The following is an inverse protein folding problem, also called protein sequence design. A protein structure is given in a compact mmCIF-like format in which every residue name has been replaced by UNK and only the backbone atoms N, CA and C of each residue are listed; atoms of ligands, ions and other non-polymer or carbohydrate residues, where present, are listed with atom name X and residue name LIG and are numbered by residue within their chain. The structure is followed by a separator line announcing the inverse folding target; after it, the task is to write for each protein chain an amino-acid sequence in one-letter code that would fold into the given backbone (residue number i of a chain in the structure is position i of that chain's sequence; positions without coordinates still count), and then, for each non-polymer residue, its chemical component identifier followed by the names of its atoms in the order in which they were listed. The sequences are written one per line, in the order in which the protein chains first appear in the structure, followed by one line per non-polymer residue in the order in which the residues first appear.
data_IF_960909323649
#
_entry.id   IF_960909323649
#
_cell.length_a   1.000
_cell.length_b   1.000
_cell.length_c   1.000
_cell.angle_alpha   90.00
_cell.angle_beta   90.00
_cell.angle_gamma   90.00
#
_symmetry.space_group_name_H-M   'P 1'
#
loop_
_entity.id
_entity.type
_entity.pdbx_description
1 polymer ?
#
# COMPACT_ATOMS: atom_id res chain seq x y z
N UNK A 1 0.31 5.02 10.37
CA UNK A 1 -1.33 4.54 10.53
C UNK A 1 -2.04 4.71 11.73
N UNK A 2 -3.33 4.53 11.15
CA UNK A 2 -4.67 4.78 12.11
C UNK A 2 -5.29 3.49 12.32
N UNK A 3 -5.42 2.54 11.50
CA UNK A 3 -6.16 1.43 11.21
C UNK A 3 -5.21 0.31 10.70
N UNK A 4 -5.00 -1.06 11.41
CA UNK A 4 -4.62 -2.25 10.43
C UNK A 4 -6.31 -3.00 10.30
N UNK A 5 -6.15 -3.54 9.18
CA UNK A 5 -7.89 -4.43 9.09
C UNK A 5 -7.43 -5.93 8.57
N UNK A 6 -7.59 -7.02 9.21
CA UNK A 6 -7.30 -8.34 8.86
C UNK A 6 -8.32 -8.30 7.55
N UNK A 7 -8.09 -8.27 6.33
CA UNK A 7 -9.35 -8.81 5.06
C UNK A 7 -9.63 -10.02 4.52
N UNK A 8 -8.17 -11.02 4.78
CA UNK A 8 -8.06 -12.67 4.55
C UNK A 8 -7.22 -13.08 5.24
N UNK A 9 -6.83 -14.51 5.24
CA UNK A 9 -5.66 -15.07 5.70
C UNK A 9 -4.53 -14.31 5.14
N UNK A 10 -4.43 -13.97 4.41
CA UNK A 10 -3.40 -13.33 3.47
C UNK A 10 -2.98 -11.26 2.96
N UNK A 11 -4.55 -11.43 3.40
CA UNK A 11 -4.26 -9.80 2.82
C UNK A 11 -4.85 -8.86 4.34
N UNK A 12 -4.18 -7.60 4.18
CA UNK A 12 -4.15 -6.83 5.29
C UNK A 12 -4.25 -5.57 4.34
N UNK A 13 -5.46 -4.91 5.02
CA UNK A 13 -5.30 -3.13 4.84
C UNK A 13 -4.93 -2.28 5.63
N UNK A 14 -4.34 -1.35 5.62
CA UNK A 14 -3.89 -0.30 6.01
C UNK A 14 -4.35 1.32 5.67
N UNK A 15 -4.77 1.91 7.02
CA UNK A 15 -5.44 2.92 7.00
C UNK A 15 -4.62 3.84 7.59
N UNK A 16 -4.32 5.62 6.98
CA UNK A 16 -3.29 6.02 6.85
C UNK A 16 -3.78 7.37 7.15
N UNK A 17 -3.22 8.52 7.87
CA UNK A 17 -3.68 9.53 7.90
C UNK A 17 -2.09 10.12 8.00
N UNK A 18 -1.84 11.59 7.35
CA UNK A 18 -0.44 12.45 7.28
C UNK A 18 -0.45 12.68 8.76
N UNK A 19 0.91 12.85 9.08
CA UNK A 19 1.16 13.20 10.80
C UNK A 19 0.74 14.13 10.56
N UNK A 20 1.74 15.24 9.16
CA UNK A 20 0.78 16.39 9.57
C UNK A 20 -0.46 16.86 8.03
N UNK A 21 -1.48 17.10 8.74
CA UNK A 21 -2.67 17.17 7.87
C UNK A 21 -2.38 17.84 6.44
N UNK A 22 -1.72 18.83 6.28
CA UNK A 22 -1.12 19.85 5.16
C UNK A 22 -0.29 18.77 4.13
N UNK A 23 0.22 17.65 4.37
CA UNK A 23 0.91 16.74 3.44
C UNK A 23 0.18 16.26 2.34
N UNK A 24 -1.52 16.22 3.09
CA UNK A 24 -2.33 15.39 2.69
C UNK A 24 -2.98 15.83 1.23
N UNK A 25 -2.98 15.22 0.11
CA UNK A 25 -2.75 15.35 -1.40
C UNK A 25 -4.35 15.00 -2.00
N UNK A 26 -4.42 15.00 -2.93
CA UNK A 26 -5.93 14.38 -3.78
C UNK A 26 -4.83 13.59 -4.75
N UNK A 27 -6.21 12.56 -4.94
CA UNK A 27 -5.53 11.27 -5.74
C UNK A 27 -6.83 11.09 -7.22
N UNK A 28 -6.70 10.22 -7.30
CA UNK A 28 -7.39 9.43 -8.59
C UNK A 28 -7.46 8.20 -8.74
N UNK A 29 -8.65 7.58 -8.49
CA UNK A 29 -8.97 6.14 -8.53
C UNK A 29 -7.65 5.76 -9.41
N UNK A 30 -6.90 4.36 -9.11
CA UNK A 30 -5.75 3.92 -9.88
C UNK A 30 -4.56 4.29 -9.66
N UNK A 31 -4.27 5.48 -9.37
CA UNK A 31 -3.11 6.16 -8.69
C UNK A 31 -2.40 4.89 -7.15
N UNK A 32 -0.92 5.27 -6.92
CA UNK A 32 -0.31 5.08 -6.26
C UNK A 32 0.37 5.20 -5.06
N UNK A 33 0.65 5.05 -3.79
CA UNK A 33 1.70 5.89 -3.01
C UNK A 33 2.68 5.00 -3.17
N UNK A 34 4.56 5.89 -3.09
CA UNK A 34 5.33 4.91 -2.82
C UNK A 34 5.86 4.80 -1.71
N UNK A 35 6.47 3.75 -0.78
CA UNK A 35 6.69 3.48 0.62
C UNK A 35 7.92 2.95 0.72
N UNK A 36 9.01 3.57 1.22
CA UNK A 36 9.95 2.96 1.89
C UNK A 36 10.27 2.15 2.74
N UNK A 37 10.14 0.80 2.67
CA UNK A 37 10.52 -0.30 3.64
C UNK A 37 11.56 -0.33 3.96
N UNK A 38 12.20 -0.73 5.48
CA UNK A 38 13.11 -0.80 6.16
C UNK A 38 13.81 -2.18 5.32
N UNK A 39 14.93 -2.64 5.22
CA UNK A 39 15.43 -4.25 4.96
C UNK A 39 15.90 -4.35 6.54
N UNK A 40 15.74 -5.49 7.00
CA UNK A 40 16.90 -6.02 8.03
C UNK A 40 17.79 -6.69 7.37
N UNK A 41 18.99 -6.19 7.88
CA UNK A 41 19.92 -6.43 6.76
C UNK A 41 20.75 -7.55 8.20
N UNK A 42 21.77 -8.19 8.16
CA UNK A 42 22.79 -9.01 9.04
C UNK A 42 24.07 -8.52 9.67
N UNK A 43 24.32 -7.27 8.77
CA UNK A 43 25.75 -6.64 9.02
C UNK A 43 25.42 -5.00 9.56
N UNK A 44 24.26 -4.80 10.13
CA UNK A 44 24.23 -3.56 10.88
C UNK A 44 24.26 -2.34 9.72
N UNK A 45 23.78 -2.35 8.53
CA UNK A 45 23.80 -1.53 7.43
C UNK A 45 22.32 -1.36 7.19
N UNK A 46 22.00 -0.33 7.55
CA UNK A 46 20.13 0.45 7.48
C UNK A 46 19.85 0.49 5.51
N UNK A 47 19.68 -0.76 5.20
CA UNK A 47 18.69 -0.90 3.80
C UNK A 47 17.60 -0.04 3.74
N UNK A 48 17.15 -0.04 2.96
CA UNK A 48 15.66 0.28 2.68
C UNK A 48 15.49 0.00 1.05
N UNK A 49 13.55 -0.80 0.50
CA UNK A 49 13.41 -0.42 -0.31
C UNK A 49 12.15 0.01 -0.79
N UNK A 50 11.69 0.63 -2.13
CA UNK A 50 10.58 1.33 -2.38
C UNK A 50 9.91 0.23 -2.95
N UNK A 51 8.45 0.71 -2.54
CA UNK A 51 7.49 -0.53 -3.15
C UNK A 51 6.06 0.71 -3.35
N UNK A 52 5.61 0.31 -4.16
CA UNK A 52 4.28 0.61 -4.85
C UNK A 52 3.27 0.02 -4.38
N UNK A 53 2.37 0.84 -3.83
CA UNK A 53 1.08 0.50 -3.48
C UNK A 53 -0.38 1.04 -4.01
N UNK A 54 -1.09 0.77 -4.78
CA UNK A 54 -2.31 1.45 -5.35
C UNK A 54 -3.20 2.06 -4.08
N UNK A 55 -3.64 3.05 -3.83
CA UNK A 55 -4.76 3.43 -3.07
C UNK A 55 -5.69 2.57 -3.35
N UNK A 56 -6.51 2.21 -2.10
CA UNK A 56 -7.56 1.20 -2.34
C UNK A 56 -8.84 1.81 -1.40
N UNK A 57 -9.13 3.12 -1.15
CA UNK A 57 -10.21 3.56 -0.83
C UNK A 57 -10.48 4.78 -1.92
N UNK A 58 -11.86 5.49 -1.80
CA UNK A 58 -12.57 6.34 -2.21
C UNK A 58 -11.86 7.56 -2.30
N UNK A 59 -11.52 8.37 -3.18
CA UNK A 59 -11.03 9.74 -3.26
C UNK A 59 -12.11 10.71 -2.25
N UNK A 60 -13.00 10.63 -2.54
CA UNK A 60 -13.82 10.99 -1.61
C UNK A 60 -13.47 10.73 -0.25
N UNK A 61 -13.09 10.17 0.58
CA UNK A 61 -12.25 9.56 1.86
C UNK A 61 -11.10 11.15 2.00
N UNK A 62 -11.42 12.04 2.49
CA UNK A 62 -10.39 13.30 2.09
C UNK A 62 -9.36 13.33 3.88
N UNK A 63 -8.22 13.54 3.68
CA UNK A 63 -7.50 13.39 4.54
C UNK A 63 -7.34 12.25 4.88
N UNK A 64 -7.55 10.92 4.08
CA UNK A 64 -6.95 9.36 4.64
C UNK A 64 -6.45 8.75 3.15
N UNK A 65 -5.69 7.83 3.61
CA UNK A 65 -5.57 6.59 2.53
C UNK A 65 -5.90 5.35 3.06
N UNK A 66 -5.74 4.44 1.97
CA UNK A 66 -5.94 3.06 2.60
C UNK A 66 -5.20 2.48 1.75
N UNK A 67 -4.45 0.95 1.76
CA UNK A 67 -3.43 0.62 1.00
C UNK A 67 -3.87 -1.11 1.40
N UNK A 68 -4.33 -2.28 0.31
CA UNK A 68 -4.44 -3.18 0.57
C UNK A 68 -3.42 -4.00 0.35
N UNK A 69 -2.62 -4.92 1.15
CA UNK A 69 -1.39 -5.25 1.21
C UNK A 69 -1.51 -7.07 0.85
N UNK A 70 -1.19 -7.71 -0.08
CA UNK A 70 -0.80 -9.26 0.06
C UNK A 70 0.35 -9.90 0.67
N UNK A 71 0.20 -10.48 1.93
CA UNK A 71 1.51 -10.98 2.14
C UNK A 71 2.10 -12.31 1.42
N UNK A 72 3.55 -11.86 0.83
CA UNK A 72 4.12 -12.66 0.39
C UNK A 72 5.02 -13.64 1.14
N UNK A 73 4.39 -14.61 2.01
CA UNK A 73 5.51 -15.15 2.47
C UNK A 73 6.02 -16.43 1.35
N UNK A 74 7.14 -17.06 1.85
CA UNK A 74 7.91 -18.17 1.94
C UNK A 74 6.56 -19.63 1.23
N UNK A 75 6.96 -20.04 -0.27
CA UNK A 75 5.93 -21.14 -0.96
C UNK A 75 6.83 -22.08 -0.57
N UNK A 76 7.97 -22.25 -0.20
CA UNK A 76 8.09 -23.29 0.26
C UNK A 76 9.38 -23.02 1.04
N UNK A 77 10.00 -23.94 1.40
CA UNK A 77 10.98 -24.16 2.77
C UNK A 77 12.63 -24.02 1.89
N UNK A 78 13.36 -22.85 2.37
CA UNK A 78 14.62 -22.43 2.15
C UNK A 78 14.64 -21.29 0.72
N UNK A 79 13.30 -20.51 0.45
CA UNK A 79 12.52 -19.80 -0.46
C UNK A 79 13.00 -18.42 0.66
N UNK A 80 12.92 -17.07 0.42
CA UNK A 80 12.77 -16.12 1.31
C UNK A 80 11.71 -15.31 0.79
N UNK A 81 10.88 -15.19 2.10
CA UNK A 81 9.80 -14.33 2.37
C UNK A 81 9.91 -12.89 1.81
N UNK A 82 8.86 -12.51 0.80
CA UNK A 82 8.72 -11.08 0.71
C UNK A 82 8.83 -9.91 1.93
N UNK A 83 9.92 -9.33 1.69
CA UNK A 83 10.40 -8.18 2.42
C UNK A 83 9.17 -7.38 2.55
N UNK A 84 8.97 -6.66 1.66
CA UNK A 84 7.85 -5.36 2.40
C UNK A 84 6.37 -5.76 2.76
N UNK A 85 5.98 -6.99 2.05
CA UNK A 85 4.60 -7.34 2.33
C UNK A 85 4.72 -8.33 3.65
N UNK A 86 6.06 -8.85 4.03
CA UNK A 86 6.04 -9.10 5.47
C UNK A 86 5.89 -8.27 6.49
N UNK A 87 6.88 -7.29 6.08
CA UNK A 87 7.37 -6.14 7.42
C UNK A 87 6.15 -5.37 7.55
N UNK A 88 5.03 -5.53 6.47
CA UNK A 88 4.08 -4.51 7.01
C UNK A 88 3.10 -4.98 7.43
N UNK A 89 3.10 -6.62 7.77
CA UNK A 89 2.02 -7.48 7.94
C UNK A 89 2.74 -7.88 9.60
N UNK A 90 4.05 -7.66 9.47
CA UNK A 90 4.68 -8.02 11.21
C UNK A 90 5.09 -7.07 11.68
N UNK A 91 5.59 -6.06 11.60
CA UNK A 91 5.96 -5.49 11.86
C UNK A 91 5.48 -3.53 12.86
N UNK A 92 4.25 -3.71 11.77
CA UNK A 92 3.71 -2.23 11.63
C UNK A 92 2.57 -2.23 12.19
N UNK A 93 2.17 -1.56 13.07
CA UNK A 93 0.69 -1.30 14.05
C UNK A 93 -0.03 -0.36 14.13
N UNK A 94 -0.70 -0.31 14.32
CA UNK A 94 -1.63 1.37 14.71
C UNK A 94 -0.58 1.75 15.61
N UNK A 95 -0.24 3.00 15.26
CA UNK A 95 -0.04 4.60 15.61
C UNK A 95 1.22 4.34 14.83
N UNK A 96 1.91 3.37 14.27
CA UNK A 96 3.30 3.38 13.51
C UNK A 96 3.55 4.61 12.48
N UNK A 97 4.36 5.48 11.99
CA UNK A 97 4.62 6.02 10.96
C UNK A 97 5.46 5.42 10.06
N UNK A 98 4.92 5.70 8.85
CA UNK A 98 5.17 4.87 7.41
C UNK A 98 5.80 6.57 6.75
N UNK A 99 7.11 6.49 6.18
CA UNK A 99 7.58 7.06 5.03
C UNK A 99 6.74 6.38 3.51
N UNK A 100 6.01 7.37 3.23
CA UNK A 100 5.33 7.68 1.73
C UNK A 100 5.39 8.89 0.70
N UNK A 101 5.75 9.06 -0.35
CA UNK A 101 5.38 9.79 -1.34
C UNK A 101 4.11 9.65 -2.18
N UNK A 102 4.14 10.54 -3.13
CA UNK A 102 2.51 10.70 -3.37
C UNK A 102 1.56 11.26 -3.13
N UNK A 103 0.33 11.14 -4.10
CA UNK A 103 -0.11 10.22 -4.59
C UNK A 103 0.55 10.24 -6.53
N UNK A 104 1.11 9.28 -6.87
CA UNK A 104 1.63 8.85 -8.44
C UNK A 104 0.61 8.15 -9.13
N UNK A 105 0.95 8.26 -10.49
CA UNK A 105 0.59 7.02 -11.31
C UNK A 105 -0.51 7.65 -12.62
N UNK A 106 -0.70 7.30 -14.11
CA UNK A 106 -1.28 7.55 -14.88
C UNK A 106 -2.14 6.95 -15.19
N UNK A 107 -2.51 5.73 -14.92
CA UNK A 107 -3.25 4.53 -14.78
C UNK A 107 -4.22 5.32 -14.21
N UNK A 108 -5.12 6.34 -15.00
CA UNK A 108 -6.81 6.95 -14.39
C UNK A 108 -7.80 6.36 -15.32
N UNK A 109 -9.21 6.59 -14.82
CA UNK A 109 -10.23 6.25 -15.41
C UNK A 109 -10.05 7.54 -16.64
N UNK A 110 -10.47 7.45 -18.21
CA UNK A 110 -10.78 8.42 -19.04
C UNK A 110 -12.58 8.85 -18.63
N UNK A 111 -12.77 9.83 -17.69
CA UNK A 111 -14.08 10.24 -17.75
C UNK A 111 -14.59 10.99 -18.55
N UNK A 112 -14.27 11.30 -19.84
CA UNK A 112 -14.37 12.24 -20.90
C UNK A 112 -15.23 10.36 -21.84
N UNK A 113 -14.61 9.50 -21.88
CA UNK A 113 -15.06 8.56 -22.95
C UNK A 113 -16.72 7.46 -21.67
N UNK A 114 -17.92 8.14 -22.44
CA UNK A 114 -19.30 7.69 -22.49
C UNK A 114 -19.16 5.86 -22.67
N UNK A 115 -17.97 5.02 -22.91
CA UNK A 115 -18.38 3.63 -23.37
C UNK A 115 -18.37 3.09 -21.60
N UNK A 116 -19.60 1.87 -21.77
CA UNK A 116 -19.06 0.70 -20.60
C UNK A 116 -17.92 0.32 -20.13
N UNK A 117 -17.04 0.44 -18.70
CA UNK A 117 -16.27 -0.19 -18.48
C UNK A 117 -16.30 -0.96 -17.82
N UNK A 118 -15.14 -1.92 -18.01
CA UNK A 118 -15.33 -3.28 -17.36
C UNK A 118 -13.92 -3.49 -16.49
N UNK A 119 -14.08 -3.84 -15.00
CA UNK A 119 -12.65 -4.11 -14.35
C UNK A 119 -12.46 -5.11 -14.48
N UNK A 120 -11.19 -5.41 -14.69
CA UNK A 120 -10.88 -7.08 -14.42
C UNK A 120 -9.70 -7.15 -13.46
N UNK A 121 -10.16 -7.80 -12.46
CA UNK A 121 -8.68 -7.96 -11.18
C UNK A 121 -8.55 -9.53 -10.88
N UNK A 122 -7.75 -9.66 -10.58
CA UNK A 122 -6.95 -11.67 -10.02
C UNK A 122 -6.04 -10.93 -8.65
N UNK A 123 -6.41 -11.74 -7.94
CA UNK A 123 -5.93 -11.79 -6.51
C UNK A 123 -6.17 -9.88 -6.02
N UNK A 124 -4.87 -9.74 -5.05
CA UNK A 124 -4.52 -8.56 -4.66
C UNK A 124 -5.01 -7.28 -5.16
N UNK A 125 -4.99 -7.64 -7.04
CA UNK A 125 -5.71 -6.15 -7.66
C UNK A 125 -6.60 -5.08 -7.20
N UNK A 126 -7.35 -5.86 -6.60
CA UNK A 126 -8.98 -5.59 -6.13
C UNK A 126 -8.74 -4.94 -4.56
#
# INVERSE_FOLDING_TARGET
VVAKVRESAIITSFHMEPVNPLDWRDFEPGQFLVFKIPVPHAAGEKGYVLRNYSVSCSPASKGRYRISVKREAASAPGLPDGISSCFLHDRIDVGDVLQADGPRGEFVLDKASSRPVVLLSGGVGL
#
